data_IF_631087830038
#
_entry.id   IF_631087830038
#
_cell.length_a   1.000
_cell.length_b   1.000
_cell.length_c   1.000
_cell.angle_alpha   90.00
_cell.angle_beta   90.00
_cell.angle_gamma   90.00
#
_symmetry.space_group_name_H-M   'P 1'
#
loop_
_entity.id
_entity.type
_entity.pdbx_description
1 polymer ?
#
# COMPACT_ATOMS: atom_id res chain seq x y z
N UNK A 1 -1.62 -41.67 24.51
CA UNK A 1 -2.54 -41.98 23.55
C UNK A 1 -2.50 -40.91 22.63
N UNK A 2 -1.65 -41.38 21.34
CA UNK A 2 -1.29 -40.86 19.91
C UNK A 2 -2.82 -40.77 19.04
N UNK A 3 -2.53 -39.28 18.56
CA UNK A 3 -3.31 -39.15 17.38
C UNK A 3 -3.19 -37.88 16.70
N UNK A 4 -1.92 -37.49 16.02
CA UNK A 4 -2.19 -37.45 14.81
C UNK A 4 -3.47 -37.19 13.36
N UNK A 5 -3.22 -35.97 13.06
CA UNK A 5 -4.58 -35.80 12.30
C UNK A 5 -3.31 -34.88 11.12
N UNK A 6 -3.71 -35.13 9.58
CA UNK A 6 -3.05 -35.04 8.49
C UNK A 6 -2.72 -33.84 7.91
N UNK A 7 -2.00 -33.34 7.59
CA UNK A 7 -2.05 -31.71 6.03
C UNK A 7 -2.38 -32.55 4.84
N UNK A 8 -3.21 -31.76 4.39
CA UNK A 8 -4.09 -32.43 2.73
C UNK A 8 -3.47 -31.00 2.05
N UNK A 9 -2.27 -31.27 1.37
CA UNK A 9 -2.00 -30.31 0.26
C UNK A 9 -2.47 -31.29 -0.92
N UNK A 10 -3.33 -30.42 -1.89
CA UNK A 10 -4.04 -31.19 -3.15
C UNK A 10 -3.23 -30.19 -4.28
N UNK A 11 -1.95 -30.63 -4.82
CA UNK A 11 -1.86 -30.47 -6.10
C UNK A 11 -2.22 -30.55 -7.29
N UNK A 12 -2.73 -29.73 -8.35
CA UNK A 12 -3.51 -30.53 -9.92
C UNK A 12 -2.15 -29.98 -10.71
N UNK A 13 -1.52 -30.81 -11.19
CA UNK A 13 -0.79 -30.82 -12.44
C UNK A 13 -2.04 -31.37 -13.48
N UNK A 14 -1.26 -30.33 -14.22
CA UNK A 14 -1.81 -30.59 -15.72
C UNK A 14 -0.82 -30.74 -16.96
N UNK A 15 -0.89 -32.23 -17.25
CA UNK A 15 0.40 -32.99 -18.26
C UNK A 15 -0.52 -32.89 -19.39
N UNK A 16 -0.07 -31.57 -20.58
CA UNK A 16 0.04 -31.81 -21.89
C UNK A 16 0.10 -32.23 -22.33
N UNK A 17 0.06 -33.71 -23.13
CA UNK A 17 0.51 -34.41 -23.89
C UNK A 17 0.94 -34.25 -25.25
N UNK A 18 1.89 -34.27 -26.02
CA UNK A 18 2.44 -33.37 -27.41
C UNK A 18 2.68 -34.92 -28.02
N UNK A 19 1.79 -35.09 -29.07
CA UNK A 19 1.97 -36.07 -30.30
C UNK A 19 2.49 -35.88 -31.15
N UNK A 20 3.47 -35.95 -31.99
CA UNK A 20 4.00 -35.79 -33.22
C UNK A 20 3.76 -37.12 -33.83
N UNK A 21 3.05 -36.92 -35.06
CA UNK A 21 3.20 -37.79 -36.44
C UNK A 21 4.48 -37.35 -37.36
N UNK A 22 5.25 -38.65 -37.65
CA UNK A 22 6.21 -38.66 -38.67
C UNK A 22 5.69 -39.30 -39.25
N UNK A 23 5.89 -39.50 -40.86
CA UNK A 23 5.48 -40.18 -41.89
C UNK A 23 6.20 -39.45 -42.97
N UNK A 24 7.22 -40.92 -43.63
CA UNK A 24 7.93 -41.09 -44.87
C UNK A 24 6.88 -41.69 -45.61
N UNK A 25 7.79 -40.91 -46.91
CA UNK A 25 7.97 -41.82 -47.78
C UNK A 25 8.81 -41.15 -48.93
N UNK A 26 9.46 -41.93 -49.99
CA UNK A 26 10.24 -42.11 -51.03
C UNK A 26 9.94 -42.06 -52.61
N UNK A 27 11.24 -41.95 -53.19
CA UNK A 27 11.53 -42.46 -54.30
C UNK A 27 11.01 -41.43 -55.82
N UNK A 28 11.73 -41.75 -57.36
CA UNK A 28 13.12 -41.07 -57.38
C UNK A 28 13.06 -40.65 -58.86
N UNK A 29 14.83 -40.09 -58.86
CA UNK A 29 15.16 -40.05 -60.36
C UNK A 29 14.73 -38.97 -61.65
N UNK A 30 15.43 -38.25 -62.05
CA UNK A 30 15.81 -38.14 -62.86
C UNK A 30 17.57 -37.34 -63.05
N UNK A 31 18.06 -37.61 -64.55
CA UNK A 31 19.30 -37.63 -64.96
C UNK A 31 19.99 -36.11 -65.32
N UNK A 32 20.91 -35.41 -65.27
CA UNK A 32 21.66 -34.65 -66.13
C UNK A 32 22.54 -33.84 -66.15
N UNK A 33 23.89 -34.47 -66.56
CA UNK A 33 24.89 -34.03 -66.83
C UNK A 33 26.03 -32.74 -66.37
N UNK A 34 27.19 -33.56 -66.14
CA UNK A 34 28.47 -32.01 -65.88
C UNK A 34 29.38 -32.25 -67.11
N UNK A 35 29.55 -31.12 -67.37
CA UNK A 35 31.33 -30.53 -67.26
C UNK A 35 31.58 -29.07 -67.37
N UNK A 36 32.59 -28.84 -66.38
CA UNK A 36 33.40 -27.71 -66.30
C UNK A 36 33.89 -27.08 -67.51
N UNK A 37 34.51 -25.32 -67.20
CA UNK A 37 35.14 -24.68 -66.20
C UNK A 37 35.03 -23.50 -66.89
N UNK A 38 35.49 -22.52 -65.27
CA UNK A 38 35.70 -21.13 -65.42
C UNK A 38 36.30 -20.53 -66.46
N UNK A 39 36.40 -18.65 -66.09
CA UNK A 39 37.44 -18.36 -65.36
C UNK A 39 37.24 -17.18 -64.79
N UNK A 40 37.69 -16.71 -63.95
CA UNK A 40 38.44 -15.40 -62.96
C UNK A 40 37.33 -14.30 -63.05
N UNK A 41 37.15 -13.19 -62.25
CA UNK A 41 37.39 -11.78 -62.23
C UNK A 41 37.91 -11.46 -60.48
N UNK A 42 39.05 -10.36 -60.89
CA UNK A 42 39.44 -9.97 -59.73
C UNK A 42 38.51 -9.16 -58.84
N UNK A 43 38.41 -9.30 -57.26
CA UNK A 43 38.48 -8.70 -56.40
C UNK A 43 39.24 -7.56 -55.77
N UNK A 44 38.80 -6.72 -56.10
CA UNK A 44 39.64 -5.60 -55.86
C UNK A 44 39.49 -5.22 -54.33
N UNK A 45 40.72 -5.29 -53.59
CA UNK A 45 40.79 -5.21 -52.13
C UNK A 45 40.73 -3.56 -51.94
N UNK A 46 39.27 -3.67 -50.97
CA UNK A 46 39.03 -2.53 -50.16
C UNK A 46 40.13 -2.49 -49.31
N UNK A 47 40.83 -1.00 -49.00
CA UNK A 47 41.10 -1.33 -47.16
C UNK A 47 39.55 -1.04 -46.48
N UNK A 48 39.35 -1.54 -45.27
CA UNK A 48 38.81 -2.10 -44.23
C UNK A 48 39.38 -0.78 -43.84
N UNK A 49 37.97 0.85 -43.08
CA UNK A 49 38.39 0.98 -42.08
C UNK A 49 38.71 0.46 -41.01
N UNK A 50 39.66 0.41 -40.19
CA UNK A 50 39.34 -0.06 -38.89
C UNK A 50 38.31 0.66 -37.96
N UNK A 51 38.29 -0.30 -37.15
CA UNK A 51 36.70 0.16 -36.17
C UNK A 51 37.36 1.16 -35.07
N UNK A 52 37.30 2.50 -35.43
CA UNK A 52 37.57 3.81 -34.11
C UNK A 52 36.57 2.77 -33.44
N UNK A 53 37.31 2.72 -32.48
CA UNK A 53 36.46 2.19 -30.89
C UNK A 53 35.58 2.78 -30.65
N UNK A 54 34.42 2.86 -30.64
CA UNK A 54 33.39 3.31 -30.07
C UNK A 54 33.40 3.33 -28.82
N UNK A 55 33.52 4.50 -27.66
CA UNK A 55 33.14 4.30 -26.60
C UNK A 55 32.04 3.67 -26.06
N UNK A 56 32.47 2.48 -25.70
CA UNK A 56 31.04 1.35 -24.65
C UNK A 56 31.09 2.23 -23.76
N UNK A 57 29.94 3.22 -24.15
CA UNK A 57 29.17 3.67 -22.47
C UNK A 57 28.70 2.36 -22.19
N UNK A 58 29.01 1.21 -21.32
CA UNK A 58 28.38 0.45 -20.42
C UNK A 58 27.31 1.17 -19.66
N UNK A 59 25.98 1.04 -20.06
CA UNK A 59 25.39 2.28 -19.39
C UNK A 59 24.98 1.14 -17.67
N UNK A 60 25.89 1.82 -16.85
CA UNK A 60 25.87 1.67 -15.54
C UNK A 60 24.43 2.19 -15.28
N UNK A 61 23.69 1.65 -14.47
CA UNK A 61 22.02 1.24 -14.08
C UNK A 61 22.61 2.44 -12.58
N UNK A 62 21.57 3.65 -13.23
CA UNK A 62 21.33 4.43 -12.21
C UNK A 62 20.53 4.45 -11.11
N UNK A 63 21.29 4.78 -9.59
CA UNK A 63 20.09 4.50 -8.51
C UNK A 63 19.17 5.63 -8.88
N UNK A 64 17.63 4.98 -8.33
CA UNK A 64 16.44 5.70 -8.25
C UNK A 64 15.84 5.42 -7.42
N UNK A 65 14.78 6.41 -7.11
CA UNK A 65 13.42 6.28 -6.31
C UNK A 65 12.31 6.16 -7.01
N UNK A 66 11.64 5.51 -6.96
CA UNK A 66 10.07 5.14 -7.35
C UNK A 66 8.90 5.34 -6.54
N UNK A 67 7.99 5.79 -6.90
CA UNK A 67 6.94 6.22 -6.20
C UNK A 67 5.48 6.14 -7.06
N UNK A 68 4.57 5.60 -6.19
CA UNK A 68 3.74 4.85 -6.77
C UNK A 68 2.37 4.88 -6.26
N UNK A 69 1.32 5.15 -6.53
CA UNK A 69 -0.48 5.02 -5.74
C UNK A 69 -1.36 3.81 -6.44
N UNK A 70 -2.27 3.60 -5.39
CA UNK A 70 -3.15 2.91 -6.14
C UNK A 70 -4.39 3.41 -5.35
N UNK A 71 -5.46 4.00 -6.08
CA UNK A 71 -6.53 4.32 -5.54
C UNK A 71 -7.91 3.76 -6.46
N UNK A 72 -8.81 2.37 -6.14
CA UNK A 72 -9.63 1.62 -6.19
C UNK A 72 -10.60 1.43 -5.85
N UNK A 73 -12.21 1.00 -6.36
CA UNK A 73 -13.35 0.80 -5.00
C UNK A 73 -12.81 -0.04 -3.56
N UNK A 74 -11.78 -1.17 -3.99
CA UNK A 74 -11.83 -2.24 -3.11
C UNK A 74 -9.56 -2.21 -2.44
N UNK A 75 -9.36 -0.67 -2.76
CA UNK A 75 -7.83 -0.53 -2.74
C UNK A 75 -7.56 0.39 -2.66
N UNK A 76 -6.73 1.45 -1.86
CA UNK A 76 -6.04 2.59 -2.22
C UNK A 76 -4.84 2.02 -0.91
N UNK A 77 -3.46 3.19 -1.49
CA UNK A 77 -2.61 2.93 -0.99
C UNK A 77 -0.98 3.19 -1.78
N UNK A 78 0.02 3.72 -1.33
CA UNK A 78 1.26 3.57 -1.49
C UNK A 78 2.50 3.32 -1.47
N UNK A 79 3.56 2.98 -2.46
CA UNK A 79 4.65 2.31 -2.34
C UNK A 79 5.78 3.40 -3.31
N UNK A 80 6.92 3.34 -2.05
CA UNK A 80 8.09 3.59 -2.33
C UNK A 80 9.16 2.81 -2.01
N UNK A 81 9.95 2.61 -3.63
CA UNK A 81 10.50 1.28 -3.98
C UNK A 81 11.74 2.34 -4.45
N UNK A 82 13.05 1.82 -3.72
CA UNK A 82 14.71 2.41 -3.93
C UNK A 82 15.73 1.45 -4.40
N UNK A 83 15.71 1.60 -5.84
CA UNK A 83 16.65 0.82 -6.33
C UNK A 83 18.36 1.18 -6.72
N UNK A 84 19.31 0.48 -6.12
CA UNK A 84 20.41 0.99 -5.87
C UNK A 84 21.32 0.53 -7.33
N UNK A 85 22.76 0.99 -7.33
CA UNK A 85 23.86 0.63 -8.17
C UNK A 85 23.74 -0.75 -8.56
N UNK A 86 24.15 -1.54 -6.65
CA UNK A 86 24.07 -2.80 -7.60
C UNK A 86 22.57 -3.57 -7.49
N UNK A 87 21.57 -3.24 -7.90
CA UNK A 87 20.23 -3.08 -8.17
C UNK A 87 19.32 -4.31 -6.99
N UNK A 88 20.31 -3.57 -5.67
CA UNK A 88 19.27 -4.13 -4.56
C UNK A 88 17.77 -3.23 -4.60
N UNK A 89 17.15 -3.98 -4.38
CA UNK A 89 16.19 -2.91 -4.08
C UNK A 89 15.21 -3.50 -2.76
N UNK A 90 14.91 -2.05 -2.00
CA UNK A 90 14.34 -1.57 -1.23
C UNK A 90 13.21 -1.09 -1.09
N UNK A 91 12.17 -0.82 -0.20
CA UNK A 91 11.18 -0.65 -0.09
C UNK A 91 9.76 -0.61 0.60
N UNK A 92 9.04 0.01 0.89
CA UNK A 92 7.52 0.09 1.68
C UNK A 92 6.17 0.45 1.30
N UNK A 93 5.60 -0.53 1.30
CA UNK A 93 3.96 -0.12 1.01
C UNK A 93 3.62 0.42 2.16
N UNK A 94 2.06 0.92 1.99
CA UNK A 94 1.00 1.32 3.01
C UNK A 94 -0.09 1.16 1.81
N UNK A 95 -1.14 0.25 2.59
CA UNK A 95 -2.16 0.05 2.09
C UNK A 95 -3.80 -0.13 2.29
N UNK A 96 -4.87 0.18 2.17
CA UNK A 96 -6.16 -0.21 2.64
C UNK A 96 -6.64 -1.46 1.76
N UNK A 97 -7.24 -2.33 2.09
CA UNK A 97 -8.16 -2.82 1.67
C UNK A 97 -9.55 -2.64 1.94
N UNK A 98 -10.37 -1.94 1.19
CA UNK A 98 -11.53 -1.84 1.40
C UNK A 98 -12.90 -2.80 0.82
N UNK A 99 -13.96 -2.68 1.57
CA UNK A 99 -15.35 -2.65 1.04
C UNK A 99 -16.55 -2.00 1.39
N UNK A 100 -16.94 -0.99 0.98
CA UNK A 100 -17.86 0.03 1.30
C UNK A 100 -18.87 -0.49 1.79
N UNK A 101 -19.76 -1.58 1.21
CA UNK A 101 -20.85 -1.95 0.59
C UNK A 101 -21.14 -2.86 1.88
N UNK A 102 -20.23 -4.15 2.46
CA UNK A 102 -19.51 -4.86 3.92
C UNK A 102 -19.19 -3.60 5.09
N UNK A 103 -18.85 -2.29 4.96
CA UNK A 103 -18.02 -1.35 5.16
C UNK A 103 -16.48 -2.09 6.21
N UNK A 104 -16.17 -3.32 5.55
CA UNK A 104 -15.04 -3.99 5.55
C UNK A 104 -13.36 -2.91 5.29
N UNK A 105 -12.56 -2.50 6.34
CA UNK A 105 -11.62 -1.80 6.24
C UNK A 105 -10.20 -2.61 6.66
N UNK A 106 -9.66 -3.10 6.33
CA UNK A 106 -8.11 -3.31 6.47
C UNK A 106 -6.52 -2.85 5.78
N UNK A 107 -6.54 -2.16 7.00
CA UNK A 107 -4.80 -1.38 6.54
C UNK A 107 -3.74 -2.48 6.87
N UNK A 108 -2.52 -2.44 6.03
CA UNK A 108 -1.34 -3.03 6.01
C UNK A 108 -0.38 -2.15 5.61
N UNK A 109 1.09 -2.77 6.25
CA UNK A 109 2.00 -2.18 5.79
C UNK A 109 3.16 -3.23 5.23
N UNK A 110 4.09 -3.15 4.09
CA UNK A 110 4.76 -3.96 4.02
C UNK A 110 6.45 -3.12 3.50
N UNK A 111 7.30 -4.35 4.24
CA UNK A 111 8.36 -3.96 4.03
C UNK A 111 9.26 -4.57 2.93
N UNK A 112 9.82 -4.10 1.99
CA UNK A 112 10.32 -5.07 0.46
C UNK A 112 11.79 -4.84 0.88
N UNK A 113 12.51 -5.90 0.42
CA UNK A 113 14.17 -6.00 -0.09
C UNK A 113 14.15 -7.40 -0.63
N UNK A 114 15.28 -6.98 -1.84
CA UNK A 114 15.32 -8.07 -2.95
C UNK A 114 16.30 -7.18 -3.72
N UNK A 115 15.99 -7.66 -4.76
CA UNK A 115 16.86 -7.28 -6.17
C UNK A 115 15.99 -7.21 -7.74
N UNK A 116 16.81 -6.45 -8.27
CA UNK A 116 15.73 -6.13 -9.37
C UNK A 116 16.59 -7.25 -10.47
N UNK A 117 15.81 -7.86 -11.42
CA UNK A 117 16.34 -9.33 -11.88
C UNK A 117 16.27 -8.50 -13.73
N UNK A 118 16.85 -9.16 -14.62
CA UNK A 118 17.42 -8.53 -15.87
C UNK A 118 15.80 -8.43 -16.96
N UNK A 119 14.99 -8.77 -16.49
CA UNK A 119 13.71 -8.62 -17.25
C UNK A 119 12.80 -7.57 -16.61
N UNK A 120 13.38 -6.99 -15.65
CA UNK A 120 12.65 -5.76 -14.75
C UNK A 120 11.61 -6.13 -13.38
N UNK A 121 12.36 -7.68 -13.65
CA UNK A 121 11.39 -8.31 -12.03
C UNK A 121 12.14 -7.95 -11.11
N UNK A 122 11.30 -7.51 -10.07
CA UNK A 122 11.69 -7.43 -8.25
C UNK A 122 11.30 -8.63 -7.45
N UNK A 123 12.10 -9.47 -7.43
CA UNK A 123 12.68 -10.38 -6.62
C UNK A 123 12.63 -9.91 -5.07
N UNK A 124 11.54 -10.16 -5.20
CA UNK A 124 11.37 -9.38 -3.48
C UNK A 124 11.13 -10.58 -1.97
N UNK A 125 11.50 -10.48 -0.42
CA UNK A 125 11.49 -10.96 0.44
C UNK A 125 10.39 -9.95 1.20
N UNK A 126 9.00 -10.32 1.27
CA UNK A 126 8.35 -9.29 1.78
C UNK A 126 7.82 -9.01 3.04
N UNK A 127 8.43 -8.39 3.73
CA UNK A 127 7.07 -8.51 5.19
C UNK A 127 5.95 -7.50 5.79
N UNK A 128 4.83 -7.96 5.75
CA UNK A 128 3.68 -7.95 6.04
C UNK A 128 3.17 -7.84 7.16
N UNK A 129 3.09 -6.57 7.56
CA UNK A 129 2.30 -6.00 9.04
C UNK A 129 1.01 -5.59 8.80
N UNK A 130 0.55 -6.79 9.19
CA UNK A 130 -1.58 -6.10 10.03
C UNK A 130 -1.64 -6.28 11.29
N UNK A 131 -1.77 -5.42 11.85
CA UNK A 131 -1.66 -4.91 13.29
C UNK A 131 -1.32 -5.44 14.28
N UNK A 132 -1.22 -7.14 14.94
CA UNK A 132 -0.51 -7.97 15.72
C UNK A 132 0.60 -9.25 15.09
N UNK A 133 -0.41 -9.46 13.88
CA UNK A 133 0.21 -10.28 13.16
C UNK A 133 1.32 -9.77 11.99
N UNK A 134 2.29 -10.64 11.67
CA UNK A 134 3.30 -10.34 11.12
C UNK A 134 3.61 -11.82 10.02
N UNK A 135 3.40 -11.14 8.65
CA UNK A 135 3.67 -12.06 7.86
C UNK A 135 5.06 -12.07 6.49
N UNK A 136 5.31 -13.52 6.49
CA UNK A 136 6.86 -13.16 5.72
C UNK A 136 6.47 -14.06 4.56
N UNK A 137 6.77 -13.58 2.82
CA UNK A 137 6.16 -13.85 2.00
C UNK A 137 7.75 -13.62 0.69
N UNK A 138 8.04 -14.74 0.26
CA UNK A 138 8.91 -14.65 -1.13
C UNK A 138 7.88 -14.04 -2.20
N UNK A 139 7.94 -12.82 -3.11
CA UNK A 139 7.06 -12.27 -4.19
C UNK A 139 7.98 -11.96 -5.27
N UNK A 140 7.34 -11.87 -6.79
CA UNK A 140 7.86 -11.43 -7.81
C UNK A 140 6.53 -10.94 -8.21
N UNK A 141 7.37 -9.15 -8.28
CA UNK A 141 6.62 -8.01 -8.78
C UNK A 141 6.72 -7.51 -9.98
N UNK A 142 6.73 -7.06 -11.17
CA UNK A 142 6.72 -6.84 -12.34
C UNK A 142 7.14 -5.52 -12.63
N UNK A 143 8.16 -4.39 -12.52
CA UNK A 143 8.32 -3.51 -12.99
C UNK A 143 8.07 -2.83 -14.74
N UNK A 144 6.84 -2.47 -15.10
CA UNK A 144 6.61 -2.33 -16.81
C UNK A 144 6.95 -0.99 -16.71
N UNK A 145 8.22 -0.55 -17.71
CA UNK A 145 8.02 0.97 -17.82
C UNK A 145 8.18 1.78 -16.52
N UNK A 146 7.12 2.52 -16.07
CA UNK A 146 6.75 3.00 -14.47
C UNK A 146 5.56 2.58 -14.00
N UNK A 147 5.16 1.39 -14.74
CA UNK A 147 4.14 1.11 -13.92
C UNK A 147 4.50 -0.36 -13.08
N UNK A 148 3.98 -0.53 -11.68
CA UNK A 148 4.29 -1.50 -10.72
C UNK A 148 3.05 -2.48 -10.57
N UNK A 149 3.69 -3.79 -10.93
CA UNK A 149 2.16 -4.88 -11.12
C UNK A 149 2.84 -5.61 -9.24
N UNK A 150 2.26 -5.49 -8.45
CA UNK A 150 2.34 -6.27 -7.17
C UNK A 150 1.22 -7.19 -7.02
N UNK A 151 1.50 -8.75 -7.20
CA UNK A 151 0.29 -9.44 -7.15
C UNK A 151 -0.85 -9.48 -8.28
N UNK A 152 -1.55 -8.81 -7.16
CA UNK A 152 -3.33 -8.98 -8.27
C UNK A 152 -3.09 -7.21 -8.43
N UNK A 153 -2.45 -6.42 -7.31
CA UNK A 153 -2.71 -4.90 -7.44
C UNK A 153 -1.74 -3.99 -8.56
N UNK A 154 -2.56 -3.46 -9.07
CA UNK A 154 -1.47 -2.44 -10.38
C UNK A 154 -1.28 -1.25 -9.88
N UNK A 155 -0.09 -0.56 -9.67
CA UNK A 155 0.20 0.69 -9.00
C UNK A 155 0.63 1.65 -10.07
N UNK A 156 -0.18 2.77 -10.04
CA UNK A 156 0.42 4.09 -11.04
C UNK A 156 1.55 4.57 -10.68
N UNK A 157 2.29 5.39 -11.37
CA UNK A 157 3.37 6.25 -10.99
C UNK A 157 2.63 7.22 -10.32
N UNK A 158 3.55 8.02 -9.53
CA UNK A 158 3.51 9.34 -8.64
C UNK A 158 4.67 9.85 -8.45
N UNK A 159 4.39 11.38 -8.05
CA UNK A 159 5.66 11.66 -8.14
C UNK A 159 6.02 11.20 -5.87
N UNK A 160 7.49 11.46 -6.29
CA UNK A 160 7.81 11.38 -4.43
C UNK A 160 7.93 12.04 -3.71
N UNK A 161 8.13 13.70 -4.43
CA UNK A 161 8.20 14.56 -3.61
C UNK A 161 6.27 14.76 -3.11
N UNK A 162 5.46 14.44 -3.38
CA UNK A 162 3.90 14.63 -3.12
C UNK A 162 4.15 13.62 -2.11
N UNK A 163 4.37 11.94 -2.21
CA UNK A 163 4.18 11.09 -1.31
C UNK A 163 5.01 11.33 -0.16
N UNK A 164 5.99 12.32 0.22
CA UNK A 164 6.80 12.79 1.44
C UNK A 164 6.29 13.46 1.91
N UNK A 165 5.36 14.50 1.47
CA UNK A 165 4.42 15.48 2.03
C UNK A 165 3.06 14.57 2.74
N UNK A 166 3.14 13.43 2.66
CA UNK A 166 1.77 12.62 3.54
C UNK A 166 1.69 13.20 4.76
N UNK A 167 1.26 14.10 5.61
CA UNK A 167 1.50 14.79 6.91
C UNK A 167 1.66 13.57 8.21
N UNK A 168 1.64 12.39 7.79
CA UNK A 168 1.94 11.22 8.76
C UNK A 168 3.08 10.90 8.46
N UNK A 169 4.13 11.44 7.91
CA UNK A 169 5.68 11.17 7.88
C UNK A 169 7.08 11.77 8.07
N UNK A 170 6.46 13.17 8.36
CA UNK A 170 7.28 14.44 8.98
C UNK A 170 7.36 13.86 10.60
N UNK A 171 8.70 13.71 10.89
CA UNK A 171 9.17 13.43 12.15
C UNK A 171 8.78 15.10 12.98
N UNK A 172 7.62 14.87 14.57
CA UNK A 172 7.23 16.01 14.91
C UNK A 172 8.44 17.04 15.18
N UNK A 173 8.21 17.88 14.64
CA UNK A 173 9.19 19.70 14.47
C UNK A 173 9.40 19.56 16.03
N UNK A 174 10.13 19.41 16.34
CA UNK A 174 10.76 20.05 17.78
C UNK A 174 10.57 21.97 18.24
N UNK A 175 9.11 22.17 17.56
CA UNK A 175 8.92 23.76 18.05
C UNK A 175 8.14 23.32 19.24
N UNK A 176 8.45 24.12 20.24
CA UNK A 176 7.64 24.43 21.11
C UNK A 176 6.05 24.45 20.91
N UNK A 177 5.57 23.68 22.04
CA UNK A 177 3.96 22.89 21.82
C UNK A 177 2.94 24.24 22.30
N UNK A 178 2.41 24.91 21.21
CA UNK A 178 1.57 25.86 21.64
C UNK A 178 0.21 25.33 22.02
N UNK A 179 -0.97 25.54 22.49
CA UNK A 179 -1.60 24.81 22.88
C UNK A 179 -2.72 24.30 21.41
N UNK A 180 -3.02 23.56 20.83
CA UNK A 180 -3.28 22.93 19.52
C UNK A 180 -5.11 23.79 19.58
N UNK A 181 -5.33 24.46 19.17
CA UNK A 181 -6.67 25.11 19.31
C UNK A 181 -7.25 24.85 17.53
N UNK A 182 -6.87 23.41 17.97
CA UNK A 182 -7.39 22.85 16.16
C UNK A 182 -8.41 21.67 16.77
N UNK A 183 -10.06 21.69 16.09
CA UNK A 183 -10.83 21.08 16.16
C UNK A 183 -11.85 21.30 15.53
N UNK A 184 -12.77 20.56 15.19
CA UNK A 184 -13.77 20.90 14.36
C UNK A 184 -14.91 20.79 15.34
N UNK A 185 -15.98 22.16 15.34
CA UNK A 185 -16.87 22.40 16.51
C UNK A 185 -18.18 21.85 16.19
N UNK A 186 -18.76 21.08 17.06
CA UNK A 186 -20.23 20.42 17.02
C UNK A 186 -21.24 21.33 17.50
N UNK A 187 -22.47 21.83 16.24
CA UNK A 187 -23.17 22.70 16.91
C UNK A 187 -24.35 21.62 16.80
N UNK A 188 -25.49 21.92 17.88
CA UNK A 188 -26.80 21.29 17.90
C UNK A 188 -27.89 21.87 16.71
N UNK A 189 -28.40 21.79 15.84
CA UNK A 189 -29.62 22.31 15.81
C UNK A 189 -30.68 22.86 16.15
N UNK A 190 -30.87 24.00 16.23
CA UNK A 190 -31.83 24.80 17.44
C UNK A 190 -32.84 24.26 18.15
N UNK A 191 -33.36 23.97 19.18
CA UNK A 191 -33.54 22.98 20.08
C UNK A 191 -33.78 21.47 20.12
N UNK A 192 -32.21 21.06 19.89
CA UNK A 192 -31.52 19.73 19.97
C UNK A 192 -30.50 19.57 20.66
N UNK A 193 -30.84 18.93 21.81
CA UNK A 193 -29.59 18.34 22.49
C UNK A 193 -28.48 17.36 22.13
N UNK A 194 -29.01 16.64 20.96
CA UNK A 194 -27.95 15.96 20.26
C UNK A 194 -27.27 16.10 18.76
N UNK A 195 -26.35 15.64 18.29
CA UNK A 195 -25.99 15.39 17.03
C UNK A 195 -24.99 14.21 16.96
N UNK A 196 -25.21 13.69 15.65
CA UNK A 196 -24.18 12.73 15.39
C UNK A 196 -23.29 13.06 13.95
N UNK A 197 -22.29 12.81 14.18
CA UNK A 197 -21.18 12.88 13.11
C UNK A 197 -20.34 11.67 12.81
N UNK A 198 -20.66 11.45 11.30
CA UNK A 198 -20.27 10.32 10.71
C UNK A 198 -18.99 10.70 10.05
N UNK A 199 -17.82 9.64 10.43
CA UNK A 199 -16.05 10.32 9.64
C UNK A 199 -15.29 8.98 9.61
N UNK A 200 -13.99 9.20 9.65
CA UNK A 200 -13.28 8.30 9.51
C UNK A 200 -11.59 8.98 9.76
N UNK A 201 -11.08 8.05 10.61
CA UNK A 201 -10.26 8.39 11.35
C UNK A 201 -8.68 7.82 10.51
N UNK A 202 -7.70 8.04 9.98
CA UNK A 202 -6.61 7.03 9.62
C UNK A 202 -5.70 6.56 10.82
N UNK A 203 -5.10 5.55 10.96
CA UNK A 203 -4.20 4.82 11.88
C UNK A 203 -3.47 5.58 12.30
N UNK A 204 -3.15 5.87 13.08
CA UNK A 204 -1.85 7.22 14.18
C UNK A 204 -1.97 8.05 13.94
N UNK A 205 -3.54 8.73 13.55
CA UNK A 205 -4.16 10.22 13.15
C UNK A 205 -5.08 10.17 14.60
N UNK A 206 -5.72 11.71 14.73
CA UNK A 206 -7.35 11.45 15.55
C UNK A 206 -7.88 12.64 15.09
N UNK A 207 -9.07 12.83 15.38
CA UNK A 207 -10.06 13.65 15.14
C UNK A 207 -10.81 13.97 16.09
N UNK A 208 -10.27 15.79 16.27
CA UNK A 208 -10.42 16.34 17.93
C UNK A 208 -12.10 17.04 16.98
N UNK A 209 -13.04 16.67 17.91
CA UNK A 209 -14.15 17.87 18.04
C UNK A 209 -14.49 18.68 19.51
N UNK A 210 -14.70 19.55 19.13
CA UNK A 210 -15.32 20.81 20.33
C UNK A 210 -16.36 20.85 20.77
N UNK A 211 -16.86 20.92 21.89
CA UNK A 211 -18.13 20.84 22.60
C UNK A 211 -18.40 21.55 23.49
N UNK A 212 -19.11 22.79 23.29
CA UNK A 212 -19.53 23.54 24.24
C UNK A 212 -21.02 23.37 25.08
N UNK A 213 -20.09 23.14 26.49
CA UNK A 213 -21.10 22.71 27.67
C UNK A 213 -21.12 23.25 28.97
N UNK A 214 -22.19 23.25 29.49
CA UNK A 214 -21.90 24.13 31.02
C UNK A 214 -21.87 23.05 32.05
N UNK A 215 -21.06 23.62 33.26
CA UNK A 215 -21.03 22.63 34.33
C UNK A 215 -22.66 22.38 34.98
N UNK A 216 -22.49 20.51 35.55
CA UNK A 216 -23.75 20.61 35.81
C UNK A 216 -24.96 19.33 34.73
N UNK A 217 -24.62 19.99 33.38
CA UNK A 217 -24.90 19.34 32.43
C UNK A 217 -24.18 17.96 31.76
N UNK A 218 -25.35 17.45 31.68
CA UNK A 218 -24.86 16.03 31.37
C UNK A 218 -24.34 15.28 29.76
N UNK A 219 -23.27 14.56 29.94
CA UNK A 219 -23.00 14.94 28.39
C UNK A 219 -23.09 13.06 28.40
N UNK A 220 -23.56 12.88 27.16
CA UNK A 220 -23.37 11.57 27.13
C UNK A 220 -23.18 11.26 25.49
N UNK A 221 -21.46 10.60 25.67
CA UNK A 221 -21.47 10.10 24.15
C UNK A 221 -21.42 8.85 23.72
N UNK A 222 -21.58 8.21 22.49
CA UNK A 222 -21.79 6.47 22.36
C UNK A 222 -20.50 6.60 20.42
N UNK A 223 -19.70 6.00 20.26
CA UNK A 223 -19.17 5.55 19.04
C UNK A 223 -19.47 4.30 18.63
N UNK A 224 -19.85 4.27 17.51
CA UNK A 224 -19.92 2.90 16.88
C UNK A 224 -19.16 3.05 15.52
N UNK A 225 -18.27 1.66 15.15
CA UNK A 225 -17.69 1.28 14.25
C UNK A 225 -17.86 0.25 13.49
N UNK A 226 -17.75 -0.28 12.54
CA UNK A 226 -18.00 -1.53 11.57
C UNK A 226 -17.34 -2.61 12.18
N UNK A 227 -16.18 -2.09 12.23
CA UNK A 227 -15.35 -3.34 13.02
C UNK A 227 -15.33 -3.20 14.51
N UNK A 228 -15.84 -2.22 15.15
CA UNK A 228 -15.57 -1.88 16.42
C UNK A 228 -13.83 -1.67 17.05
N UNK A 229 -13.47 -1.06 16.54
CA UNK A 229 -11.85 -0.58 16.44
C UNK A 229 -11.92 1.09 16.76
N UNK A 230 -13.56 1.66 16.85
CA UNK A 230 -13.01 3.48 16.88
C UNK A 230 -13.80 3.18 18.40
N UNK A 231 -12.23 4.28 19.16
CA UNK A 231 -12.88 4.79 20.83
C UNK A 231 -12.58 6.35 20.79
N UNK A 232 -12.79 7.00 21.75
CA UNK A 232 -12.54 8.15 22.02
C UNK A 232 -12.57 8.73 23.57
N UNK A 233 -11.36 9.61 23.80
CA UNK A 233 -10.77 10.30 24.62
C UNK A 233 -11.61 11.07 25.13
N UNK A 234 -11.97 12.01 26.26
CA UNK A 234 -12.18 13.55 26.83
C UNK A 234 -11.89 14.25 27.41
N UNK A 235 -11.08 14.83 26.84
CA UNK A 235 -10.78 16.19 27.41
C UNK A 235 -11.38 17.45 28.29
N UNK A 236 -11.39 17.91 29.22
CA UNK A 236 -12.44 19.39 30.00
C UNK A 236 -11.87 20.34 29.16
N UNK A 237 -12.42 21.47 29.36
CA UNK A 237 -12.07 23.12 29.76
C UNK A 237 -10.63 23.15 30.45
N UNK A 238 -10.77 22.89 31.42
CA UNK A 238 -8.99 22.84 32.44
C UNK A 238 -8.10 22.03 31.98
N UNK A 239 -8.18 21.20 30.95
CA UNK A 239 -7.41 19.97 30.47
C UNK A 239 -7.83 18.55 31.43
N UNK A 240 -8.13 18.85 31.84
CA UNK A 240 -8.58 17.23 32.78
C UNK A 240 -8.63 16.41 32.05
N UNK A 241 -8.18 14.99 31.40
CA UNK A 241 -8.96 13.85 31.13
C UNK A 241 -9.61 13.30 32.22
N UNK A 242 -10.56 13.36 31.47
CA UNK A 242 -12.44 12.85 31.93
C UNK A 242 -12.83 11.26 31.54
N UNK A 243 -12.06 11.11 30.24
CA UNK A 243 -12.48 9.75 30.11
C UNK A 243 -11.19 8.97 28.66
N UNK A 244 -10.82 8.03 28.75
CA UNK A 244 -9.70 7.88 27.83
C UNK A 244 -9.91 6.41 27.23
N UNK A 245 -9.93 5.96 25.48
CA UNK A 245 -9.71 4.91 25.36
C UNK A 245 -11.70 4.17 25.29
N UNK A 246 -12.86 5.08 25.83
CA UNK A 246 -14.00 4.83 25.76
C UNK A 246 -14.86 4.18 24.21
N UNK A 247 -16.04 3.50 24.33
CA UNK A 247 -16.61 3.27 23.28
C UNK A 247 -18.14 4.15 23.45
N UNK A 248 -18.71 4.01 25.01
CA UNK A 248 -19.28 4.51 25.70
C UNK A 248 -19.53 5.97 27.15
N UNK A 249 -20.30 6.92 27.01
CA UNK A 249 -19.28 7.58 28.47
C UNK A 249 -21.15 8.21 28.42
N UNK A 250 -21.33 8.18 29.64
CA UNK A 250 -22.15 9.46 30.43
C UNK A 250 -21.61 10.23 31.74
N UNK A 251 -21.30 10.83 31.60
CA UNK A 251 -20.81 12.01 32.56
C UNK A 251 -21.31 13.36 33.04
N UNK A 252 -21.29 13.54 34.06
CA UNK A 252 -22.26 15.09 34.49
C UNK A 252 -20.41 15.91 34.82
N UNK A 253 -20.24 17.15 33.68
CA UNK A 253 -19.86 17.99 33.60
C UNK A 253 -19.14 18.25 34.39
N UNK A 254 -17.95 18.60 34.85
CA UNK A 254 -17.14 19.58 36.15
C UNK A 254 -17.08 21.18 35.84
N UNK A 255 -17.39 21.13 34.48
CA UNK A 255 -16.85 22.76 34.47
C UNK A 255 -18.01 23.48 32.87
N UNK A 256 -18.18 24.64 32.88
CA UNK A 256 -18.24 25.04 31.63
C UNK A 256 -17.13 25.47 30.95
N UNK A 257 -17.42 25.19 29.79
CA UNK A 257 -16.24 25.43 28.85
C UNK A 257 -16.16 24.61 27.34
N UNK A 258 -15.42 24.52 26.65
CA UNK A 258 -15.17 23.42 25.45
C UNK A 258 -14.95 22.16 25.72
N UNK A 259 -15.24 21.46 25.76
CA UNK A 259 -14.73 19.91 26.13
C UNK A 259 -14.01 19.34 24.51
N UNK A 260 -12.89 18.96 24.25
CA UNK A 260 -12.76 17.76 23.16
C UNK A 260 -12.74 16.73 23.65
N UNK A 261 -13.59 15.93 22.33
CA UNK A 261 -13.66 14.88 22.24
C UNK A 261 -12.73 14.64 21.18
N UNK A 262 -11.76 13.74 21.23
CA UNK A 262 -11.00 12.84 20.21
C UNK A 262 -10.78 11.54 20.27
N UNK A 263 -11.32 11.13 18.92
CA UNK A 263 -11.60 10.04 18.32
C UNK A 263 -10.19 9.36 17.76
N UNK A 264 -10.37 8.40 17.79
CA UNK A 264 -8.92 7.33 17.60
C UNK A 264 -9.28 5.90 16.74
N UNK A 265 -8.73 4.93 16.56
CA UNK A 265 -8.84 3.71 15.39
C UNK A 265 -8.18 2.93 16.82
N UNK A 266 -8.54 2.33 17.33
CA UNK A 266 -7.88 1.32 18.09
C UNK A 266 -7.21 -0.14 17.51
N UNK A 267 -7.11 -0.15 16.00
CA UNK A 267 -6.80 -0.97 15.14
C UNK A 267 -7.26 -0.40 13.91
N UNK A 268 -5.48 0.21 12.96
CA UNK A 268 -6.10 0.63 11.46
C UNK A 268 -6.69 1.57 11.57
N UNK A 269 -7.33 1.68 10.30
CA UNK A 269 -8.62 3.13 10.60
C UNK A 269 -9.69 2.72 10.76
N UNK A 270 -10.36 3.94 11.17
CA UNK A 270 -11.76 3.91 11.92
C UNK A 270 -13.10 4.51 10.94
N UNK A 271 -13.90 3.56 10.37
CA UNK A 271 -15.08 4.36 9.90
C UNK A 271 -16.10 4.47 11.44
N UNK A 272 -16.32 5.75 11.67
CA UNK A 272 -17.27 5.95 12.95
C UNK A 272 -18.64 6.60 12.62
N UNK A 273 -19.55 6.18 13.09
CA UNK A 273 -20.41 7.43 13.90
C UNK A 273 -20.47 7.83 15.80
N UNK A 274 -20.36 8.89 15.27
CA UNK A 274 -20.19 9.53 16.62
C UNK A 274 -21.68 10.13 17.40
N UNK A 275 -22.22 9.25 18.27
CA UNK A 275 -23.80 10.17 18.92
C UNK A 275 -22.74 11.03 19.98
N UNK A 276 -23.87 12.08 20.08
CA UNK A 276 -23.58 13.14 20.84
C UNK A 276 -24.57 13.89 21.67
N UNK A 277 -24.75 13.92 23.00
CA UNK A 277 -25.89 14.75 23.40
C UNK A 277 -25.22 15.29 24.64
N UNK A 278 -25.99 16.27 24.91
CA UNK A 278 -25.35 17.12 26.38
C UNK A 278 -27.02 18.02 26.71
N UNK A 279 -27.41 17.49 27.67
CA UNK A 279 -28.59 17.59 28.48
C UNK A 279 -28.42 18.42 30.09
#
# INVERSE_FOLDING_TARGET
>A
MTFSARSLTRWVLLSGVLLLPACQNPNPLASGGSPSPSPSAPAIASPSPSPTASPSVSGEFVPQTLCYTVDTANTSGQARISIDRDRTVTGETRATIQNPEEGYYSSYTQELSGKLGDNSDLILDVTTRIENDVQRTQETWLLTGTVLQAERVTYEPADCDELAESPDDAPPSEAPAEPQAGGTRIEFAAGSTSSQVQNSVVRGTRDTYLLNAAAGQTMRLSISSLENNAVFEVIGPDGAALAQEEEQLTLELPASGDYQVIVGGTRGNATYTLDVAIE
#
